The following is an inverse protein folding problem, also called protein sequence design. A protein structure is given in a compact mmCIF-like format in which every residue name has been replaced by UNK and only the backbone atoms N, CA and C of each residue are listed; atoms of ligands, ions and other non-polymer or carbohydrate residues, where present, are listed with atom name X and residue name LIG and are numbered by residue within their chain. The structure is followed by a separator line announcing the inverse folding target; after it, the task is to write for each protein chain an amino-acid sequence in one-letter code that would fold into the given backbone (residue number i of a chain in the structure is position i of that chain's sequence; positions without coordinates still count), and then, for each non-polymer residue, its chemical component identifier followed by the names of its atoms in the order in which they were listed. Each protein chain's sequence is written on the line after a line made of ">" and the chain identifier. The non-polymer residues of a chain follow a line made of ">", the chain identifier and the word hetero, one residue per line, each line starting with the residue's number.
data_IF_099360333479
#
_entry.id   IF_099360333479
#
_cell.length_a   1.000
_cell.length_b   1.000
_cell.length_c   1.000
_cell.angle_alpha   90.00
_cell.angle_beta   90.00
_cell.angle_gamma   90.00
#
_symmetry.space_group_name_H-M   'P 1'
#
loop_
_entity.id
_entity.type
_entity.pdbx_description
1 polymer ?
#
# COMPACT_ATOMS: atom_id res chain seq x y z
N UNK A 1 4.10 6.88 24.47
CA UNK A 1 4.34 6.08 24.14
C UNK A 1 4.02 5.99 22.40
N UNK A 2 4.72 5.44 21.39
CA UNK A 2 4.15 5.36 20.00
C UNK A 2 3.82 4.07 19.97
N UNK A 3 2.69 3.75 19.68
CA UNK A 3 1.37 3.24 18.73
C UNK A 3 1.94 3.07 17.62
N UNK A 4 3.45 2.99 16.65
CA UNK A 4 3.70 3.02 15.70
C UNK A 4 4.51 2.06 15.55
N UNK A 5 3.90 0.94 14.29
CA UNK A 5 4.16 -0.57 13.90
C UNK A 5 5.51 -0.16 12.86
N UNK A 6 5.12 0.26 11.64
CA UNK A 6 5.63 0.82 10.77
C UNK A 6 5.38 2.06 10.27
N UNK A 7 6.47 2.77 10.10
CA UNK A 7 6.08 4.45 10.54
C UNK A 7 6.23 4.51 8.32
N UNK A 8 5.77 5.61 8.37
CA UNK A 8 5.38 6.53 6.79
C UNK A 8 6.39 6.48 6.05
N UNK A 9 6.27 5.88 4.88
CA UNK A 9 7.74 5.85 3.92
C UNK A 9 8.56 4.57 3.77
N UNK A 10 8.09 3.42 5.23
CA UNK A 10 8.41 2.40 5.25
C UNK A 10 7.63 1.49 4.00
N UNK A 11 8.20 0.29 4.09
CA UNK A 11 7.54 -0.60 2.68
C UNK A 11 7.02 -2.27 3.71
N UNK A 12 5.76 -2.45 2.99
CA UNK A 12 5.23 -3.94 3.11
C UNK A 12 5.68 -4.79 2.13
N UNK A 13 5.18 -5.85 2.69
CA UNK A 13 5.53 -6.84 1.56
C UNK A 13 3.80 -7.07 1.58
N UNK A 14 3.76 -8.00 0.32
CA UNK A 14 2.47 -8.40 -0.48
C UNK A 14 2.43 -9.94 0.16
N UNK A 15 1.84 -10.92 1.16
CA UNK A 15 1.51 -11.89 1.16
C UNK A 15 0.80 -12.81 0.21
N UNK A 16 -0.08 -11.95 0.38
CA UNK A 16 -1.79 -12.42 -0.11
C UNK A 16 -1.39 -11.75 -1.56
N UNK A 17 -1.77 -12.02 -2.67
CA UNK A 17 -1.81 -11.21 -4.03
C UNK A 17 -3.39 -10.82 -3.80
N UNK A 18 -3.31 -9.49 -4.54
CA UNK A 18 -4.30 -8.40 -4.56
C UNK A 18 -4.69 -8.06 -5.88
N UNK A 19 -6.13 -8.30 -6.37
CA UNK A 19 -6.92 -7.73 -7.79
C UNK A 19 -7.33 -6.37 -6.85
N UNK A 20 -7.35 -5.39 -7.95
CA UNK A 20 -8.26 -4.14 -7.40
C UNK A 20 -8.38 -3.61 -8.88
N UNK A 21 -9.43 -2.92 -8.43
CA UNK A 21 -10.05 -1.92 -9.73
C UNK A 21 -10.49 -0.67 -8.87
N UNK A 22 -9.72 0.45 -9.14
CA UNK A 22 -9.96 1.84 -8.47
C UNK A 22 -10.65 2.92 -9.22
N UNK A 23 -11.00 2.36 -10.61
CA UNK A 23 -11.26 3.07 -11.39
C UNK A 23 -12.73 2.61 -12.35
N UNK A 24 -12.49 1.42 -11.84
CA UNK A 24 -13.71 0.77 -12.53
C UNK A 24 -13.50 0.49 -14.14
N UNK A 25 -12.34 0.53 -15.00
CA UNK A 25 -11.99 0.52 -16.15
C UNK A 25 -10.96 -0.57 -16.67
N UNK A 26 -9.98 -0.76 -15.36
CA UNK A 26 -9.18 -2.10 -16.01
C UNK A 26 -8.61 -2.78 -14.55
N UNK A 27 -8.43 -3.43 -14.06
CA UNK A 27 -7.45 -4.20 -12.92
C UNK A 27 -6.03 -4.12 -12.51
N UNK A 28 -5.46 -3.93 -11.25
CA UNK A 28 -4.50 -4.03 -11.07
C UNK A 28 -3.93 -4.79 -10.30
N UNK A 29 -3.51 -5.77 -10.32
CA UNK A 29 -2.81 -6.87 -9.75
C UNK A 29 -1.31 -6.81 -9.07
N UNK A 30 -1.69 -7.01 -8.30
CA UNK A 30 -0.49 -7.10 -7.12
C UNK A 30 0.01 -8.07 -6.58
N UNK A 31 1.14 -8.94 -7.29
CA UNK A 31 1.96 -10.40 -6.86
C UNK A 31 2.39 -9.86 -5.55
N UNK A 32 2.54 -11.60 -4.69
CA UNK A 32 2.61 -11.72 -3.77
C UNK A 32 4.76 -11.72 -3.97
N UNK A 33 4.86 -11.09 -3.17
CA UNK A 33 6.49 -10.14 -3.20
C UNK A 33 6.87 -8.93 -3.36
N UNK A 34 5.30 -8.32 -3.61
CA UNK A 34 5.75 -6.91 -4.01
C UNK A 34 5.50 -6.16 -2.78
N UNK A 35 6.59 -4.96 -2.70
CA UNK A 35 6.27 -4.24 -1.91
C UNK A 35 5.91 -2.77 -1.77
N UNK A 36 5.49 -2.42 -0.89
CA UNK A 36 4.53 -1.15 -1.50
C UNK A 36 4.73 -0.29 -0.20
N UNK A 37 4.94 0.95 -0.71
CA UNK A 37 5.44 2.13 0.29
C UNK A 37 3.70 2.99 1.11
N UNK A 38 4.01 2.83 2.18
CA UNK A 38 3.18 3.62 3.11
C UNK A 38 2.88 4.83 3.19
N UNK A 39 1.80 5.46 2.99
CA UNK A 39 1.38 6.44 2.94
C UNK A 39 1.14 7.15 3.98
N UNK A 40 1.03 6.24 5.23
CA UNK A 40 0.20 6.72 6.63
C UNK A 40 1.09 5.69 7.58
N UNK A 41 1.49 6.11 8.55
CA UNK A 41 2.23 5.48 9.77
C UNK A 41 1.07 4.29 10.12
N UNK A 42 1.66 3.05 10.11
CA UNK A 42 0.74 1.89 10.90
C UNK A 42 1.10 1.34 12.16
N UNK A 43 0.04 1.71 12.37
CA UNK A 43 -0.32 1.68 14.09
C UNK A 43 -1.03 0.31 14.75
N UNK A 44 -0.07 -0.06 15.87
CA UNK A 44 -1.32 -1.43 16.46
C UNK A 44 -2.27 -1.33 16.48
N UNK A 45 -3.73 -2.63 15.81
CA UNK A 45 -4.50 -2.47 16.02
C UNK A 45 -5.29 -2.22 14.91
N UNK A 46 -4.59 -1.75 13.81
CA UNK A 46 -5.03 -1.39 12.48
C UNK A 46 -4.99 -2.59 11.28
N UNK A 47 -6.36 -1.94 10.67
CA UNK A 47 -7.02 -3.44 9.81
C UNK A 47 -6.65 -3.16 8.64
N UNK A 48 -5.98 -1.79 8.28
CA UNK A 48 -5.47 -1.52 6.89
C UNK A 48 -4.02 -0.98 7.01
N UNK A 49 -3.38 -1.12 5.98
CA UNK A 49 -2.20 -0.53 6.13
C UNK A 49 -2.74 0.14 4.39
N UNK A 50 -2.26 1.82 4.83
CA UNK A 50 -2.46 2.91 3.17
C UNK A 50 -1.67 2.80 2.70
N UNK A 51 -1.37 2.44 1.40
CA UNK A 51 -0.48 2.37 0.52
C UNK A 51 -0.54 2.74 -0.54
N UNK A 52 0.71 3.08 -1.26
CA UNK A 52 1.21 3.75 -2.64
C UNK A 52 1.20 2.63 -3.49
N UNK A 53 0.05 2.42 -4.79
CA UNK A 53 0.00 1.35 -5.40
C UNK A 53 0.25 1.71 -6.93
N UNK A 54 0.43 2.82 -7.20
CA UNK A 54 1.00 3.07 -8.37
C UNK A 54 1.41 4.61 -8.57
N UNK A 55 2.76 4.84 -8.94
CA UNK A 55 3.26 6.71 -9.05
C UNK A 55 3.51 6.58 -10.30
N UNK A 56 3.69 7.21 -10.79
CA UNK A 56 4.10 8.21 -12.30
C UNK A 56 3.96 9.71 -12.65
N UNK A 57 4.63 10.00 -13.42
CA UNK A 57 4.38 11.15 -14.08
C UNK A 57 3.68 11.82 -14.80
N UNK A 58 3.29 12.71 -14.95
CA UNK A 58 2.25 12.88 -16.14
C UNK A 58 2.47 14.65 -15.95
N UNK A 59 2.72 15.11 -17.13
CA UNK A 59 2.68 16.74 -17.40
C UNK A 59 3.83 17.25 -15.92
N UNK A 60 4.40 17.00 -15.87
CA UNK A 60 5.68 17.64 -14.71
C UNK A 60 5.40 16.95 -13.08
N UNK A 61 4.10 16.54 -13.58
CA UNK A 61 3.60 15.76 -11.44
C UNK A 61 3.70 14.47 -11.62
N UNK A 62 4.09 14.26 -10.33
CA UNK A 62 3.82 12.73 -9.81
C UNK A 62 2.09 12.59 -9.43
N UNK A 63 1.86 12.09 -9.88
CA UNK A 63 0.48 10.65 -9.55
C UNK A 63 0.53 9.58 -8.80
N UNK A 64 0.18 9.28 -7.45
CA UNK A 64 -0.01 8.57 -7.36
C UNK A 64 -1.30 7.71 -6.78
N UNK A 65 -1.29 6.59 -6.62
CA UNK A 65 -3.01 6.03 -6.79
C UNK A 65 -2.66 5.53 -5.15
N UNK A 66 -3.55 5.36 -3.85
CA UNK A 66 -3.27 5.39 -2.74
C UNK A 66 -4.45 4.84 -2.03
N UNK A 67 -4.00 3.28 -1.77
CA UNK A 67 -5.29 2.59 -1.28
C UNK A 67 -5.14 1.70 0.07
N UNK A 68 -6.25 1.22 0.68
CA UNK A 68 -6.05 0.63 1.97
C UNK A 68 -6.03 -0.82 1.66
N UNK A 69 -4.85 -1.56 2.13
CA UNK A 69 -4.77 -2.65 1.90
C UNK A 69 -4.88 -3.57 3.73
N UNK A 70 -5.81 -4.67 3.27
CA UNK A 70 -5.54 -5.69 4.34
C UNK A 70 -4.22 -5.61 5.35
N UNK A 71 -3.98 -5.50 6.27
CA UNK A 71 -2.59 -5.77 6.74
C UNK A 71 -2.27 -7.08 6.76
N UNK A 72 -3.55 -7.76 7.61
CA UNK A 72 -3.69 -9.78 7.02
C UNK A 72 -2.48 -9.90 5.67
N UNK A 73 -2.87 -9.02 5.12
CA UNK A 73 -2.23 -9.56 3.31
C UNK A 73 -0.96 -8.54 2.92
N UNK A 74 0.18 -8.33 4.71
CA UNK A 74 1.10 -7.69 4.19
C UNK A 74 2.24 -8.22 5.38
N UNK A 75 3.35 -8.43 5.42
CA UNK A 75 4.13 -8.65 6.29
C UNK A 75 4.88 -7.30 6.14
N UNK A 76 5.97 -7.47 7.78
CA UNK A 76 6.79 -6.41 7.84
C UNK A 76 8.16 -7.07 7.10
N UNK A 77 8.30 -5.81 6.29
CA UNK A 77 10.05 -6.33 5.77
C UNK A 77 11.04 -6.16 6.22
#
# INVERSE_FOLDING_TARGET
>A
MSDIVIPKGDYVEIVTPICINPFGDYFINIKRGSRLRLSKDLKIGDKYAICVLVSHKKYGKTIEIIMPILVRNTRRV
#
